data_IF_330880871019
#
_entry.id   IF_330880871019
#
_cell.length_a   1.000
_cell.length_b   1.000
_cell.length_c   1.000
_cell.angle_alpha   90.00
_cell.angle_beta   90.00
_cell.angle_gamma   90.00
#
_symmetry.space_group_name_H-M   'P 1'
#
loop_
_entity.id
_entity.type
_entity.pdbx_description
1 polymer ?
#
# COMPACT_ATOMS: atom_id res chain seq x y z
N UNK A 1 14.74 13.11 13.42
CA UNK A 1 15.15 11.43 12.56
C UNK A 1 13.91 10.66 12.81
N UNK A 2 13.67 9.71 11.88
CA UNK A 2 12.46 9.09 12.08
C UNK A 2 12.80 8.01 12.40
N UNK A 3 11.52 7.42 13.10
CA UNK A 3 11.81 6.34 13.85
C UNK A 3 11.19 5.45 13.21
N UNK A 4 11.56 4.36 13.55
CA UNK A 4 11.23 3.01 12.53
C UNK A 4 9.64 2.77 12.52
N UNK A 5 8.95 3.58 13.32
CA UNK A 5 7.60 3.48 13.40
C UNK A 5 7.25 4.29 11.93
N UNK A 6 7.76 5.49 11.93
CA UNK A 6 7.56 6.36 10.76
C UNK A 6 7.56 6.03 9.62
N UNK A 7 8.63 5.15 9.57
CA UNK A 7 9.61 3.66 8.26
C UNK A 7 7.83 3.46 7.81
N UNK A 8 7.44 2.62 8.98
CA UNK A 8 6.06 1.64 8.75
C UNK A 8 5.03 1.95 8.33
N UNK A 9 4.94 3.57 8.52
CA UNK A 9 3.91 4.25 8.20
C UNK A 9 4.29 4.59 6.93
N UNK A 10 5.88 5.35 6.14
CA UNK A 10 5.53 5.75 5.04
C UNK A 10 5.56 4.35 4.32
N UNK A 11 5.77 3.27 4.30
CA UNK A 11 6.12 2.38 3.72
C UNK A 11 5.35 2.05 2.48
N UNK A 12 3.85 2.13 2.18
CA UNK A 12 3.53 2.31 1.23
C UNK A 12 3.49 3.76 0.60
N UNK A 13 3.84 4.41 0.65
CA UNK A 13 4.47 5.68 -0.63
C UNK A 13 5.82 5.23 -0.82
N UNK A 14 7.09 4.79 0.15
CA UNK A 14 8.24 4.38 -0.52
C UNK A 14 8.23 3.28 -1.65
N UNK A 15 6.97 2.30 -1.44
CA UNK A 15 7.01 1.33 -1.86
C UNK A 15 6.86 1.52 -3.60
N UNK A 16 5.89 2.35 -3.30
CA UNK A 16 5.12 3.00 -4.53
C UNK A 16 5.38 4.58 -5.56
N UNK A 17 6.82 5.18 -4.80
CA UNK A 17 7.32 5.98 -5.21
C UNK A 17 6.44 7.40 -5.34
N UNK A 18 5.72 7.53 -4.09
CA UNK A 18 4.89 8.36 -4.20
C UNK A 18 5.53 9.98 -2.77
N UNK A 19 6.47 9.20 -1.84
CA UNK A 19 7.07 10.02 -1.09
C UNK A 19 7.30 10.98 -1.17
N UNK A 20 6.71 12.05 -0.06
CA UNK A 20 6.75 13.60 -0.09
C UNK A 20 8.26 13.76 -0.03
N UNK A 21 8.94 14.97 -0.77
CA UNK A 21 10.21 15.28 -1.42
C UNK A 21 10.61 15.52 0.04
N UNK A 22 10.03 16.29 1.53
CA UNK A 22 10.80 16.27 2.02
C UNK A 22 11.04 15.22 2.99
N UNK A 23 10.51 13.91 2.91
CA UNK A 23 10.53 12.31 3.69
C UNK A 23 11.74 11.61 3.18
N UNK A 24 12.34 12.14 1.83
CA UNK A 24 12.74 11.34 1.21
C UNK A 24 13.88 11.56 1.59
N UNK A 25 14.76 11.87 2.15
CA UNK A 25 16.64 12.01 2.89
C UNK A 25 16.42 11.57 3.77
N UNK A 26 15.46 11.89 4.86
CA UNK A 26 14.83 11.40 6.17
C UNK A 26 14.85 9.91 5.90
N UNK A 27 14.04 9.00 5.12
CA UNK A 27 13.84 7.67 4.86
C UNK A 27 15.58 6.92 4.20
N UNK A 28 15.79 7.63 3.25
CA UNK A 28 17.41 7.41 2.97
C UNK A 28 18.20 7.20 4.20
N UNK A 29 18.77 8.58 4.96
CA UNK A 29 19.33 7.96 6.17
C UNK A 29 18.65 6.95 7.07
N UNK A 30 17.81 6.63 8.01
CA UNK A 30 16.88 5.65 8.76
C UNK A 30 17.86 4.20 8.35
N UNK A 31 17.31 4.29 6.49
CA UNK A 31 17.46 2.92 5.85
C UNK A 31 18.79 2.05 5.87
N UNK A 32 19.90 3.67 5.73
CA UNK A 32 20.99 3.19 5.45
C UNK A 32 21.62 2.47 7.14
N UNK A 33 20.88 3.08 8.21
CA UNK A 33 21.20 3.10 9.48
C UNK A 33 20.56 1.97 10.45
N UNK A 34 19.62 1.32 9.67
CA UNK A 34 18.49 0.46 10.11
C UNK A 34 18.74 -0.54 9.38
N UNK A 35 18.92 -1.66 9.89
CA UNK A 35 18.95 -2.82 8.67
C UNK A 35 17.49 -3.58 8.77
N UNK A 36 17.06 -3.46 9.97
CA UNK A 36 15.13 -4.13 10.12
C UNK A 36 14.35 -3.20 9.34
N UNK A 37 14.33 -2.25 9.10
CA UNK A 37 13.72 -1.38 8.49
C UNK A 37 13.98 -1.59 7.17
N UNK A 38 15.12 -1.56 6.48
CA UNK A 38 15.65 -1.85 5.33
C UNK A 38 15.17 -3.45 4.46
N UNK A 39 15.30 -4.06 5.72
CA UNK A 39 14.63 -6.10 5.39
C UNK A 39 12.79 -5.49 5.19
N UNK A 40 12.42 -4.87 6.16
CA UNK A 40 11.24 -4.94 6.44
C UNK A 40 10.48 -4.28 4.79
N UNK A 41 11.35 -2.97 4.11
CA UNK A 41 10.69 -2.52 2.63
C UNK A 41 10.96 -3.03 2.21
N UNK A 42 12.01 -4.20 1.57
CA UNK A 42 12.04 -5.16 0.68
C UNK A 42 10.99 -5.86 1.14
N UNK A 43 10.60 -6.39 2.08
CA UNK A 43 9.41 -7.65 2.11
C UNK A 43 8.10 -6.99 1.79
N UNK A 44 8.06 -5.44 1.74
CA UNK A 44 6.79 -4.71 1.15
C UNK A 44 6.59 -4.83 -0.44
N UNK A 45 7.72 -4.11 -1.03
CA UNK A 45 7.97 -4.30 -2.24
C UNK A 45 8.05 -5.61 -2.66
N UNK A 46 8.43 -6.67 -2.22
CA UNK A 46 8.08 -8.49 -2.91
C UNK A 46 6.72 -8.38 -2.88
N UNK A 47 6.02 -8.16 -1.19
CA UNK A 47 4.78 -8.84 -1.04
C UNK A 47 3.63 -7.77 -2.39
N UNK A 48 4.03 -6.54 -2.49
CA UNK A 48 3.20 -5.87 -3.92
C UNK A 48 3.22 -6.58 -4.98
N UNK A 49 4.90 -7.16 -5.19
CA UNK A 49 4.88 -7.04 -6.65
C UNK A 49 4.50 -8.35 -7.22
N UNK A 50 4.08 -9.56 -5.88
CA UNK A 50 3.43 -10.79 -5.93
C UNK A 50 1.75 -10.60 -5.89
N UNK A 51 1.82 -9.66 -5.14
CA UNK A 51 0.11 -9.01 -5.12
C UNK A 51 -0.24 -8.68 -6.64
N UNK A 52 0.38 -7.63 -7.16
CA UNK A 52 0.16 -7.34 -8.56
C UNK A 52 0.28 -8.52 -9.45
N UNK A 53 0.94 -9.67 -9.50
CA UNK A 53 0.70 -10.54 -10.16
C UNK A 53 -0.21 -11.62 -10.01
N UNK A 54 -1.08 -11.45 -9.15
CA UNK A 54 -2.30 -11.95 -8.59
C UNK A 54 -3.22 -11.45 -9.91
N UNK A 55 -3.54 -12.12 -10.79
CA UNK A 55 -4.74 -11.63 -11.40
C UNK A 55 -6.39 -11.59 -10.47
N UNK A 56 -5.85 -10.47 -9.48
CA UNK A 56 -7.04 -10.30 -8.53
C UNK A 56 -8.06 -9.86 -9.65
N UNK A 57 -9.09 -10.82 -9.76
CA UNK A 57 -10.69 -10.72 -10.54
C UNK A 57 -10.93 -9.74 -10.07
N UNK A 58 -11.36 -8.42 -10.61
CA UNK A 58 -12.23 -7.55 -10.71
C UNK A 58 -13.40 -8.51 -11.12
N UNK A 59 -13.74 -9.26 -9.64
CA UNK A 59 -15.09 -9.83 -9.68
C UNK A 59 -16.05 -8.35 -10.22
N UNK A 60 -16.16 -8.06 -11.17
CA UNK A 60 -17.39 -7.37 -11.29
C UNK A 60 -18.38 -7.12 -11.03
N UNK A 61 -18.66 -6.27 -9.91
CA UNK A 61 -19.38 -5.74 -9.37
C UNK A 61 -20.51 -5.69 -9.92
N UNK A 62 -21.57 -6.90 -9.84
CA UNK A 62 -22.76 -6.20 -10.96
C UNK A 62 -23.90 -5.46 -10.26
N UNK A 63 -23.37 -4.11 -10.42
CA UNK A 63 -23.34 -2.83 -9.87
C UNK A 63 -25.68 -2.88 -10.53
N UNK A 64 -26.13 -3.44 -11.30
CA UNK A 64 -27.28 -3.82 -11.86
C UNK A 64 -28.30 -4.55 -10.58
N UNK A 65 -27.88 -5.61 -10.28
CA UNK A 65 -28.06 -6.43 -9.64
C UNK A 65 -28.25 -5.79 -8.29
N UNK A 66 -27.67 -5.04 -7.44
CA UNK A 66 -27.60 -4.19 -6.42
C UNK A 66 -28.46 -3.15 -6.28
N UNK A 67 -28.84 -2.45 -7.73
CA UNK A 67 -29.58 -1.32 -7.70
C UNK A 67 -31.05 -2.14 -7.69
N UNK A 68 -31.33 -2.97 -8.14
CA UNK A 68 -32.63 -3.80 -8.26
C UNK A 68 -33.10 -4.20 -6.95
N UNK A 69 -32.12 -4.45 -6.34
CA UNK A 69 -32.93 -5.01 -4.93
C UNK A 69 -32.66 -4.11 -4.00
N UNK A 70 -32.33 -3.08 -3.73
CA UNK A 70 -32.53 -1.41 -3.08
C UNK A 70 -33.71 -0.79 -3.67
N UNK A 71 -34.24 -0.99 -4.95
CA UNK A 71 -35.41 -0.73 -5.22
C UNK A 71 -36.62 -1.45 -4.71
N UNK A 72 -36.45 -2.77 -4.90
CA UNK A 72 -37.69 -3.57 -4.34
C UNK A 72 -37.78 -3.25 -2.76
N UNK A 73 -37.04 -2.92 -2.12
CA UNK A 73 -36.44 -3.04 -0.91
C UNK A 73 -37.33 -1.51 0.00
N UNK A 74 -37.32 -1.04 -1.05
CA UNK A 74 -37.81 0.48 -0.52
C UNK A 74 -39.75 0.76 -1.22
N UNK A 75 -40.35 -0.84 -1.68
CA UNK A 75 -41.16 -0.66 -2.08
C UNK A 75 -42.43 -1.30 -0.99
#
# INVERSE_FOLDING_TARGET
MLTCRDISELGSEIIEDRLQPVNRQAVMLHLQGCPRCAAYIKQLELTSRVLQRLALQDDAIDTQAIIEKLQDAER
#
